data_IF_772442399525
#
_entry.id   IF_772442399525
#
_cell.length_a   1.000
_cell.length_b   1.000
_cell.length_c   1.000
_cell.angle_alpha   90.00
_cell.angle_beta   90.00
_cell.angle_gamma   90.00
#
_symmetry.space_group_name_H-M   'P 1'
#
loop_
_entity.id
_entity.type
_entity.pdbx_description
1 polymer ?
#
# COMPACT_ATOMS: atom_id res chain seq x y z
N UNK A 1 -9.51 25.88 -6.87
CA UNK A 1 -9.14 25.06 -6.04
C UNK A 1 -9.68 23.37 -6.08
N UNK A 2 -10.10 23.01 -7.24
CA UNK A 2 -11.13 21.43 -7.34
C UNK A 2 -10.03 20.52 -7.73
N UNK A 3 -9.06 21.28 -8.69
CA UNK A 3 -7.94 19.95 -9.03
C UNK A 3 -7.01 19.24 -8.46
N UNK A 4 -6.74 20.10 -7.25
CA UNK A 4 -5.62 19.21 -6.74
C UNK A 4 -6.47 18.08 -5.49
N UNK A 5 -7.40 17.99 -5.70
CA UNK A 5 -7.94 17.06 -5.04
C UNK A 5 -7.90 15.77 -5.46
N UNK A 6 -8.53 16.07 -6.77
CA UNK A 6 -8.17 14.74 -7.67
C UNK A 6 -7.38 14.07 -7.94
N UNK A 7 -6.32 14.96 -8.44
CA UNK A 7 -4.98 14.21 -8.25
C UNK A 7 -4.77 13.51 -7.19
N UNK A 8 -4.89 13.93 -5.95
CA UNK A 8 -4.04 13.33 -4.39
C UNK A 8 -4.70 11.85 -4.27
N UNK A 9 -6.46 12.05 -4.86
CA UNK A 9 -7.63 10.99 -4.45
C UNK A 9 -6.73 9.72 -6.02
N UNK A 10 -6.29 10.06 -7.18
CA UNK A 10 -5.65 9.26 -7.98
C UNK A 10 -4.27 8.69 -7.20
N UNK A 11 -3.49 9.47 -7.21
CA UNK A 11 -2.43 9.10 -5.93
C UNK A 11 -2.13 7.72 -4.82
N UNK A 12 -3.79 7.94 -4.39
CA UNK A 12 -3.85 7.76 -3.13
C UNK A 12 -4.43 6.30 -3.53
N UNK A 13 -5.25 6.28 -4.96
CA UNK A 13 -5.43 4.69 -5.09
C UNK A 13 -4.59 4.07 -5.83
N UNK A 14 -4.45 4.30 -6.83
CA UNK A 14 -2.90 3.77 -7.34
C UNK A 14 -1.85 3.28 -6.64
N UNK A 15 -1.27 3.79 -5.83
CA UNK A 15 -0.56 3.16 -4.34
C UNK A 15 -0.93 2.21 -3.69
N UNK A 16 -2.44 2.62 -3.71
CA UNK A 16 -3.19 1.39 -2.37
C UNK A 16 -3.43 0.09 -3.21
N UNK A 17 -3.39 -0.11 -4.82
CA UNK A 17 -3.70 -0.96 -5.59
C UNK A 17 -2.16 -1.71 -5.91
N UNK A 18 -1.28 -0.95 -5.94
CA UNK A 18 0.14 -1.27 -6.08
C UNK A 18 0.71 -2.14 -4.28
N UNK A 19 0.14 -1.83 -3.13
CA UNK A 19 0.02 -2.02 -1.82
C UNK A 19 -0.60 -3.66 -2.11
N UNK A 20 -1.93 -3.53 -2.27
CA UNK A 20 -2.95 -4.58 -2.28
C UNK A 20 -2.26 -5.67 -3.31
N UNK A 21 -1.83 -5.24 -4.76
CA UNK A 21 -0.84 -6.49 -5.29
C UNK A 21 -0.18 -7.07 -4.45
N UNK A 22 0.68 -6.08 -3.90
CA UNK A 22 2.14 -6.87 -3.09
C UNK A 22 1.81 -7.62 -1.91
N UNK A 23 0.63 -7.42 -0.99
CA UNK A 23 0.23 -7.87 -0.27
C UNK A 23 -0.64 -9.09 -0.36
N UNK A 24 -1.71 -9.28 -1.36
CA UNK A 24 -2.07 -10.57 -1.89
C UNK A 24 -1.02 -11.39 -2.02
N UNK A 25 -0.40 -11.09 -3.37
CA UNK A 25 0.97 -12.06 -3.39
C UNK A 25 1.58 -12.45 -2.38
N UNK A 26 2.30 -11.98 -1.25
CA UNK A 26 2.95 -12.23 -0.44
C UNK A 26 1.77 -13.07 0.30
N UNK A 27 0.14 -12.78 0.99
CA UNK A 27 -0.16 -13.83 1.43
C UNK A 27 -0.35 -15.28 0.19
N UNK A 28 -1.08 -14.98 -0.59
CA UNK A 28 -1.09 -16.30 -1.57
C UNK A 28 0.29 -17.20 -1.39
N UNK A 29 1.37 -16.80 -1.68
CA UNK A 29 2.46 -17.23 -1.69
C UNK A 29 2.55 -18.25 -0.34
N UNK A 30 3.10 -16.97 0.59
CA UNK A 30 2.90 -17.74 2.38
C UNK A 30 2.08 -18.99 2.55
N UNK A 31 0.36 -18.86 2.17
CA UNK A 31 -0.59 -19.65 2.41
C UNK A 31 -0.04 -21.22 1.52
N UNK A 32 0.35 -21.06 0.44
CA UNK A 32 0.50 -22.34 -0.25
C UNK A 32 2.33 -23.03 -0.18
N UNK A 33 2.89 -21.82 0.16
CA UNK A 33 4.32 -22.17 0.42
C UNK A 33 4.28 -22.82 2.04
N UNK A 34 3.30 -22.68 2.85
CA UNK A 34 3.77 -22.84 4.50
C UNK A 34 2.40 -23.52 4.80
N UNK A 35 1.65 -24.23 3.39
CA UNK A 35 0.45 -24.49 4.18
C UNK A 35 -0.34 -24.10 5.28
N UNK A 36 -0.42 -23.40 4.70
CA UNK A 36 -1.57 -22.27 6.32
C UNK A 36 -2.60 -21.30 5.70
N UNK A 37 -3.68 -22.07 5.94
CA UNK A 37 -5.49 -21.45 5.09
C UNK A 37 -5.58 -19.93 5.22
N UNK A 38 -4.49 -19.62 6.87
CA UNK A 38 -4.92 -18.31 7.70
C UNK A 38 -4.30 -17.38 6.58
N UNK A 39 -3.38 -17.46 6.37
CA UNK A 39 -3.00 -16.88 5.23
C UNK A 39 -3.49 -16.24 3.95
N UNK A 40 -4.03 -17.31 3.33
CA UNK A 40 -4.99 -17.80 2.35
C UNK A 40 -5.87 -16.61 2.39
N UNK A 41 -6.74 -17.55 3.81
CA UNK A 41 -7.93 -16.31 4.26
C UNK A 41 -7.54 -14.71 4.64
N UNK A 42 -6.63 -14.13 4.47
CA UNK A 42 -6.22 -13.14 4.43
C UNK A 42 -5.84 -12.18 3.40
N UNK A 43 -5.85 -12.93 2.27
CA UNK A 43 -5.65 -12.51 1.20
C UNK A 43 -6.76 -12.30 0.63
N UNK A 44 -8.19 -12.95 0.96
CA UNK A 44 -9.67 -12.99 0.56
C UNK A 44 -9.89 -11.40 1.27
N UNK A 45 -9.82 -11.59 2.44
CA UNK A 45 -9.85 -10.79 3.63
C UNK A 45 -10.04 -8.88 2.43
N UNK A 46 -8.37 -9.03 2.36
CA UNK A 46 -7.35 -8.23 2.03
C UNK A 46 -8.38 -7.40 0.61
N UNK A 47 -8.32 -8.41 -0.25
CA UNK A 47 -9.39 -8.21 -1.59
C UNK A 47 -10.69 -7.95 -1.22
N UNK A 48 -11.39 -7.98 -0.03
CA UNK A 48 -12.77 -7.48 0.33
C UNK A 48 -12.94 -6.04 0.59
N UNK A 49 -11.17 -5.56 1.19
CA UNK A 49 -11.07 -4.63 2.14
C UNK A 49 -10.95 -3.52 0.67
N UNK A 50 -10.03 -4.00 -0.51
CA UNK A 50 -9.48 -3.47 -1.31
C UNK A 50 -10.97 -3.03 -1.96
N UNK A 51 -11.73 -3.80 -1.95
CA UNK A 51 -12.76 -3.63 -3.47
C UNK A 51 -14.09 -2.42 -2.55
N UNK A 52 -14.13 -2.39 -1.38
CA UNK A 52 -14.64 -1.37 -0.42
C UNK A 52 -13.60 0.05 -0.74
N UNK A 53 -12.56 0.09 -0.40
CA UNK A 53 -11.72 1.21 -0.51
C UNK A 53 -12.17 1.82 -2.13
N UNK A 54 -11.93 0.94 -3.27
CA UNK A 54 -11.99 1.38 -4.61
C UNK A 54 -13.62 1.68 -4.68
N UNK A 55 -14.63 1.14 -4.50
CA UNK A 55 -16.02 1.97 -3.98
C UNK A 55 -15.52 2.94 -3.82
N UNK A 56 -15.00 2.92 -2.51
CA UNK A 56 -15.06 4.75 -2.15
C UNK A 56 -14.24 5.84 -2.43
N UNK A 57 -13.64 5.31 -3.14
CA UNK A 57 -12.63 6.14 -4.15
C UNK A 57 -13.71 6.94 -5.49
N UNK A 58 -14.48 5.27 -5.91
CA UNK A 58 -15.18 6.05 -7.13
C UNK A 58 -16.67 7.12 -6.77
N UNK A 59 -17.31 6.38 -5.42
CA UNK A 59 -17.99 7.58 -4.52
C UNK A 59 -17.84 9.30 -4.48
N UNK A 60 -16.19 8.71 -3.87
CA UNK A 60 -15.81 10.09 -2.96
C UNK A 60 -15.87 11.59 -4.27
N UNK A 61 -16.02 11.26 -5.41
CA UNK A 61 -15.97 12.11 -6.29
C UNK A 61 -17.54 13.26 -6.03
N UNK A 62 -18.83 12.41 -5.72
CA UNK A 62 -19.81 12.89 -5.15
C UNK A 62 -20.12 12.86 -4.08
N UNK A 63 -20.07 12.10 -3.03
CA UNK A 63 -20.41 12.10 -1.82
C UNK A 63 -18.82 12.20 -0.83
N UNK A 64 -19.59 12.91 0.12
CA UNK A 64 -18.22 13.45 1.33
C UNK A 64 -18.29 12.41 2.23
N UNK A 65 -19.34 11.39 2.79
CA UNK A 65 -18.96 9.99 3.73
C UNK A 65 -18.18 8.85 3.03
N UNK A 66 -18.36 8.76 1.68
CA UNK A 66 -17.35 7.95 0.70
C UNK A 66 -15.99 8.64 1.02
N UNK A 67 -15.80 9.79 0.71
CA UNK A 67 -14.47 10.34 0.58
C UNK A 67 -13.34 10.14 1.71
N UNK A 68 -14.38 10.15 3.01
CA UNK A 68 -13.70 10.14 4.54
C UNK A 68 -13.62 8.63 4.49
N UNK A 69 -14.53 8.02 4.06
CA UNK A 69 -14.11 6.37 4.26
C UNK A 69 -12.78 5.97 3.51
N UNK A 70 -12.70 6.73 2.45
CA UNK A 70 -11.74 6.36 1.63
C UNK A 70 -10.21 6.87 2.10
N UNK A 71 -10.28 8.15 3.12
CA UNK A 71 -9.00 8.23 3.56
C UNK A 71 -8.77 7.56 4.82
N UNK A 72 -9.59 6.75 5.73
CA UNK A 72 -9.87 6.20 6.66
C UNK A 72 -9.25 4.94 6.24
N UNK A 73 -9.44 4.36 5.33
CA UNK A 73 -9.31 2.80 4.67
C UNK A 73 -7.86 3.08 3.97
N UNK A 74 -7.09 4.14 3.55
CA UNK A 74 -5.85 4.19 3.26
C UNK A 74 -4.89 4.54 4.34
N UNK A 75 -4.79 5.79 5.15
CA UNK A 75 -4.50 5.68 6.43
C UNK A 75 -4.37 4.62 7.37
N UNK A 76 -5.59 3.94 8.06
CA UNK A 76 -5.57 3.06 9.25
C UNK A 76 -5.38 1.77 8.60
N UNK A 77 -6.11 1.34 7.88
CA UNK A 77 -5.83 -0.03 7.01
C UNK A 77 -4.85 -0.30 6.29
N UNK A 78 -4.23 0.25 5.23
CA UNK A 78 -3.58 0.36 3.94
C UNK A 78 -2.31 0.85 4.47
N UNK A 79 -2.14 1.83 5.23
CA UNK A 79 -0.82 2.34 5.85
C UNK A 79 -0.47 1.61 7.25
N UNK A 80 -1.34 1.97 7.88
CA UNK A 80 -0.99 1.88 9.58
C UNK A 80 -1.05 0.10 9.41
N UNK A 81 -2.33 -0.61 9.45
CA UNK A 81 -2.05 -2.05 9.70
C UNK A 81 -1.38 -3.10 8.68
N UNK A 82 -1.11 -2.49 7.49
CA UNK A 82 -0.80 -3.45 6.35
C UNK A 82 0.42 -3.18 6.22
N UNK A 83 0.72 -1.61 5.77
CA UNK A 83 2.25 -1.57 5.69
C UNK A 83 2.95 -1.17 6.84
N UNK A 84 2.84 -0.63 7.94
CA UNK A 84 3.60 -0.53 8.91
C UNK A 84 3.38 -1.96 10.23
N UNK A 85 2.15 -2.35 10.31
CA UNK A 85 2.40 -3.71 11.26
C UNK A 85 2.86 -4.60 10.51
N UNK A 86 2.09 -5.22 9.31
CA UNK A 86 2.71 -6.08 8.39
C UNK A 86 3.85 -6.28 8.01
N UNK A 87 4.01 -5.23 7.06
CA UNK A 87 4.98 -5.10 6.46
C UNK A 87 6.35 -4.69 7.21
N UNK A 88 5.95 -4.01 8.14
CA UNK A 88 6.91 -3.08 9.20
C UNK A 88 7.63 -3.89 10.07
N UNK A 89 6.59 -4.16 11.49
CA UNK A 89 7.19 -5.01 12.38
C UNK A 89 6.63 -6.29 11.97
N UNK A 90 6.21 -7.30 11.66
CA UNK A 90 6.48 -8.53 11.28
C UNK A 90 7.37 -8.85 10.00
N UNK A 91 7.77 -8.26 8.87
CA UNK A 91 8.94 -8.43 8.63
C UNK A 91 10.32 -7.67 8.45
N UNK A 92 10.02 -6.62 8.31
CA UNK A 92 11.13 -5.63 7.96
C UNK A 92 12.29 -5.67 9.31
N UNK A 93 11.32 -5.67 10.87
CA UNK A 93 12.01 -5.57 11.80
C UNK A 93 12.60 -6.78 12.49
N UNK A 94 11.95 -7.97 11.97
CA UNK A 94 12.64 -9.23 12.15
C UNK A 94 13.58 -9.65 11.33
N UNK A 95 13.56 -9.08 9.99
CA UNK A 95 14.63 -9.28 8.83
C UNK A 95 15.86 -8.47 10.00
N UNK A 96 15.62 -7.77 10.40
CA UNK A 96 16.57 -6.41 11.19
C UNK A 96 17.14 -6.92 12.44
N UNK A 97 16.34 -7.56 12.84
CA UNK A 97 16.85 -8.75 14.36
C UNK A 97 17.69 -9.86 13.73
N UNK A 98 17.33 -10.58 12.33
CA UNK A 98 18.19 -11.23 12.09
C UNK A 98 19.57 -11.05 11.96
N UNK A 99 19.66 -10.34 10.75
CA UNK A 99 20.98 -9.53 10.50
C UNK A 99 21.59 -9.15 11.93
N UNK A 100 20.89 -8.71 12.97
CA UNK A 100 21.83 -8.12 14.02
C UNK A 100 21.76 -9.34 15.25
N UNK A 101 22.03 -10.82 14.63
CA UNK A 101 21.57 -12.31 15.56
C UNK A 101 20.80 -11.82 16.98
N UNK A 102 19.84 -10.80 16.76
CA UNK A 102 19.23 -10.87 18.32
C UNK A 102 18.70 -11.40 18.14
N UNK A 103 18.61 -12.88 19.05
CA UNK A 103 17.58 -14.36 18.90
C UNK A 103 16.93 -13.73 20.07
N UNK A 104 17.00 -13.36 20.92
CA UNK A 104 16.81 -13.22 22.39
C UNK A 104 15.58 -12.40 21.86
N UNK A 105 15.64 -11.22 21.33
CA UNK A 105 14.42 -10.63 21.40
C UNK A 105 13.52 -10.96 19.74
N UNK A 106 14.31 -11.64 18.95
CA UNK A 106 13.27 -12.55 18.33
C UNK A 106 12.23 -13.35 18.85
N UNK A 107 12.69 -14.26 19.63
CA UNK A 107 11.75 -15.09 20.68
C UNK A 107 11.07 -14.67 21.40
N UNK A 108 11.52 -13.34 22.15
CA UNK A 108 10.10 -12.59 23.03
C UNK A 108 8.88 -11.68 21.92
N UNK A 109 9.44 -11.16 20.96
CA UNK A 109 8.75 -9.99 19.93
C UNK A 109 7.52 -11.05 19.11
N UNK A 110 8.47 -12.06 18.61
CA UNK A 110 8.06 -13.11 17.76
C UNK A 110 7.54 -14.80 18.03
N UNK A 111 7.00 -15.10 19.40
CA UNK A 111 6.86 -16.63 20.01
C UNK A 111 6.09 -17.64 19.27
N UNK A 112 5.79 -17.04 18.19
CA UNK A 112 5.01 -17.98 17.14
C UNK A 112 5.35 -18.40 15.94
N UNK A 113 6.52 -17.74 15.50
CA UNK A 113 7.44 -17.39 14.70
C UNK A 113 8.36 -18.77 14.67
N UNK A 114 8.59 -19.39 15.61
CA UNK A 114 9.44 -20.30 15.48
C UNK A 114 10.10 -21.59 14.48
N UNK A 115 8.68 -21.30 13.53
CA UNK A 115 9.51 -22.26 12.15
C UNK A 115 10.33 -21.81 11.28
N UNK A 116 11.93 -22.18 11.71
CA UNK A 116 12.62 -21.65 10.52
C UNK A 116 12.58 -21.44 9.27
N UNK A 117 11.89 -22.54 8.59
CA UNK A 117 11.21 -22.04 7.05
C UNK A 117 11.01 -21.03 6.93
N UNK A 118 9.88 -20.64 7.06
CA UNK A 118 8.75 -19.36 6.95
C UNK A 118 10.48 -18.00 7.33
N UNK A 119 11.34 -18.35 8.73
CA UNK A 119 12.08 -17.15 8.83
C UNK A 119 13.39 -16.98 7.43
N UNK A 120 13.52 -17.74 6.75
CA UNK A 120 14.78 -17.92 5.92
C UNK A 120 14.33 -18.28 4.74
N UNK A 121 12.93 -18.07 4.42
CA UNK A 121 12.24 -17.93 3.15
C UNK A 121 12.28 -16.37 2.34
N UNK A 122 13.27 -16.01 1.68
CA UNK A 122 13.65 -14.99 1.46
C UNK A 122 12.39 -13.90 0.31
N UNK A 123 12.27 -14.85 -0.22
CA UNK A 123 10.59 -14.29 -1.12
C UNK A 123 9.30 -13.66 -0.06
N UNK A 124 9.86 -14.75 1.02
CA UNK A 124 8.43 -14.31 1.71
C UNK A 124 9.07 -12.92 2.25
N UNK A 125 10.40 -12.68 3.08
CA UNK A 125 10.44 -12.03 3.88
C UNK A 125 10.84 -10.68 2.62
N UNK A 126 11.16 -10.78 1.70
CA UNK A 126 11.49 -9.35 0.69
C UNK A 126 9.71 -9.12 0.02
N UNK A 127 9.20 -9.68 0.17
CA UNK A 127 7.68 -9.50 -0.13
C UNK A 127 7.06 -8.64 0.74
N UNK A 128 7.17 -9.33 2.09
CA UNK A 128 6.67 -8.56 3.36
C UNK A 128 7.36 -7.41 3.43
N UNK A 129 8.80 -6.88 3.28
CA UNK A 129 9.58 -5.48 3.64
C UNK A 129 8.92 -4.70 2.35
N UNK A 130 8.53 -5.56 1.05
CA UNK A 130 7.91 -4.63 -0.09
C UNK A 130 6.91 -4.33 0.16
N UNK A 131 6.24 -4.59 0.89
CA UNK A 131 4.60 -4.41 1.47
C UNK A 131 5.21 -2.69 2.35
N UNK A 132 6.07 -2.61 3.41
CA UNK A 132 6.19 -1.95 3.88
C UNK A 132 7.15 -0.45 2.81
N UNK A 133 7.58 -1.20 2.34
CA UNK A 133 8.39 -0.17 1.22
C UNK A 133 6.99 0.84 0.34
N UNK A 134 6.37 -0.11 0.15
CA UNK A 134 5.13 0.34 -0.93
C UNK A 134 4.22 1.36 0.06
N UNK A 135 3.85 0.72 1.10
CA UNK A 135 3.10 1.59 2.60
C UNK A 135 3.78 3.11 2.79
N UNK A 136 4.81 3.19 2.79
CA UNK A 136 5.62 4.52 2.67
C UNK A 136 5.60 5.17 1.41
N UNK A 137 5.69 5.17 0.64
CA UNK A 137 5.71 5.64 -0.92
C UNK A 137 3.72 5.86 -0.70
N UNK A 138 2.94 5.32 -0.78
CA UNK A 138 1.33 5.46 -0.15
C UNK A 138 0.82 6.42 1.06
N UNK A 139 2.04 6.68 1.64
CA UNK A 139 1.48 8.09 3.01
C UNK A 139 2.13 9.08 2.21
N UNK A 140 2.78 9.23 1.70
CA UNK A 140 3.50 10.39 0.97
C UNK A 140 3.33 10.78 -0.19
N UNK A 141 2.75 9.83 -1.67
CA UNK A 141 2.21 10.47 -2.35
C UNK A 141 1.56 11.42 -2.59
N UNK A 142 0.69 10.90 -1.69
CA UNK A 142 -0.78 12.23 -2.04
C UNK A 142 -0.50 13.09 -1.27
N UNK A 143 0.10 14.01 -0.78
CA UNK A 143 0.76 15.19 -0.76
C UNK A 143 1.83 15.45 -1.60
N UNK A 144 2.15 14.87 -2.28
CA UNK A 144 3.62 15.28 -3.65
C UNK A 144 2.72 16.26 -4.28
N UNK A 145 3.43 17.81 -4.28
CA UNK A 145 3.11 19.02 -4.86
C UNK A 145 3.23 18.69 -6.55
N UNK A 146 3.70 17.34 -7.47
CA UNK A 146 4.23 17.71 -8.79
C UNK A 146 3.59 16.82 -9.95
N UNK A 147 2.29 17.26 -9.79
CA UNK A 147 1.35 16.63 -11.25
C UNK A 147 1.08 17.45 -11.58
N UNK A 148 1.28 18.91 -12.10
CA UNK A 148 0.75 19.68 -12.98
C UNK A 148 0.97 18.89 -14.31
N UNK A 149 -0.10 18.70 -14.71
CA UNK A 149 0.15 18.58 -16.36
C UNK A 149 0.46 19.25 -17.16
N UNK A 150 1.64 18.59 -18.10
CA UNK A 150 2.27 19.25 -18.83
C UNK A 150 1.39 19.92 -19.84
N UNK A 151 0.58 21.10 -19.21
CA UNK A 151 -0.29 21.82 -20.07
C UNK A 151 0.62 22.51 -21.55
N UNK A 152 0.62 21.96 -22.20
CA UNK A 152 1.21 22.36 -23.77
C UNK A 152 0.12 23.54 -23.81
N UNK A 153 0.48 24.82 -23.51
CA UNK A 153 0.18 25.96 -23.75
C UNK A 153 -0.12 26.33 -25.15
N UNK A 154 -0.69 25.56 -26.15
CA UNK A 154 -1.04 25.94 -26.97
C UNK A 154 -2.08 26.67 -27.22
N UNK A 155 -1.43 28.08 -27.40
CA UNK A 155 -1.74 29.57 -27.13
C UNK A 155 -2.23 29.26 -29.15
N UNK A 156 -3.53 29.30 -29.22
CA UNK A 156 -3.60 29.97 -30.94
C UNK A 156 -3.00 30.73 -31.32
N UNK A 157 -1.93 31.04 -31.99
CA UNK A 157 -1.36 31.90 -32.71
C UNK A 157 -2.82 32.65 -33.43
N UNK A 158 -3.00 33.87 -32.51
CA UNK A 158 -3.93 35.14 -32.64
C UNK A 158 -3.24 35.65 -34.16
N UNK A 159 -3.84 35.21 -35.68
CA UNK A 159 -2.94 35.26 -37.21
C UNK A 159 -3.83 36.92 -36.50
N UNK A 160 -2.81 38.48 -36.55
CA UNK A 160 -3.08 38.89 -37.34
C UNK A 160 -3.40 39.19 -38.41
N UNK A 161 -4.78 39.73 -39.10
CA UNK A 161 -5.22 39.70 -39.88
C UNK A 161 -5.47 41.36 -40.06
N UNK A 162 -4.43 41.89 -40.79
CA UNK A 162 -4.43 43.42 -41.38
C UNK A 162 -5.43 43.67 -42.39
N UNK A 163 -6.35 44.35 -42.36
CA UNK A 163 -6.65 45.66 -43.33
C UNK A 163 -8.01 45.99 -42.74
#
# INVERSE_FOLDING_TARGET
MKRGSAGRRRAAITWTTVLFLVTFIHHVYGGVRFDSPQRTLLAVVFSAVYAVTYLAYRLGSTMRWARAILWFLVYAFWVAAVGLFEGGFNHALFVVLRLLDAHALIDDLYPVHGDARISDDVLFQGTGVLTLVTAVVLAVAPAWPGQRPSGIDRRPATDGGAR
#
